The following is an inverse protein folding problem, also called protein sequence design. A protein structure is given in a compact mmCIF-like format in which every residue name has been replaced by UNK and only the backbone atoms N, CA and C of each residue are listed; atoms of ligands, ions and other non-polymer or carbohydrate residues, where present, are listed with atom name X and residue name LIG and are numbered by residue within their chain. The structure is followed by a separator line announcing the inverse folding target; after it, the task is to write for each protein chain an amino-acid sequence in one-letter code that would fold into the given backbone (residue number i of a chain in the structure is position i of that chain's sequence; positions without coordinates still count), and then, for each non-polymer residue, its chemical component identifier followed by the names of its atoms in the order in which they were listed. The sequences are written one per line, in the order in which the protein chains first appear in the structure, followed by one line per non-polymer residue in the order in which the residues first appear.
data_IF_321250650199
#
_entry.id   IF_321250650199
#
_cell.length_a   1.000
_cell.length_b   1.000
_cell.length_c   1.000
_cell.angle_alpha   90.00
_cell.angle_beta   90.00
_cell.angle_gamma   90.00
#
_symmetry.space_group_name_H-M   'P 1'
#
loop_
_entity.id
_entity.type
_entity.pdbx_description
1 polymer ?
#
# COMPACT_ATOMS: atom_id res chain seq x y z
N UNK A 1 -13.84 -10.48 22.03
CA UNK A 1 -12.99 -10.33 21.77
C UNK A 1 -12.39 -8.66 21.96
N UNK A 2 -10.87 -8.41 22.14
CA UNK A 2 -10.51 -7.06 21.99
C UNK A 2 -10.94 -6.07 21.03
N UNK A 3 -11.64 -5.20 21.24
CA UNK A 3 -11.66 -3.94 20.12
C UNK A 3 -10.19 -3.30 19.55
N UNK A 4 -9.95 -3.43 18.68
CA UNK A 4 -8.42 -2.89 17.78
C UNK A 4 -8.28 -1.08 18.20
N UNK A 5 -7.96 -0.61 18.78
CA UNK A 5 -7.72 0.47 19.20
C UNK A 5 -6.13 0.68 18.13
N UNK A 6 -6.53 1.42 17.26
CA UNK A 6 -5.96 2.55 16.34
C UNK A 6 -5.34 3.73 16.45
N UNK A 7 -5.60 4.39 17.90
CA UNK A 7 -5.06 5.52 18.74
C UNK A 7 -3.50 5.18 19.05
N UNK A 8 -3.39 3.60 19.31
CA UNK A 8 -2.14 3.24 19.78
C UNK A 8 -1.69 2.30 19.16
N UNK A 9 -2.13 1.88 17.75
CA UNK A 9 -1.46 0.82 16.87
C UNK A 9 -0.62 1.65 15.65
N UNK A 10 -1.54 2.72 15.55
CA UNK A 10 -1.29 3.05 13.76
C UNK A 10 0.48 3.55 14.15
N UNK A 11 0.75 3.99 14.60
CA UNK A 11 2.62 4.33 14.86
C UNK A 11 3.08 3.13 14.10
N UNK A 12 3.01 1.79 14.66
CA UNK A 12 3.43 0.14 13.75
C UNK A 12 2.43 -0.20 13.15
N UNK A 13 1.67 -0.10 12.57
CA UNK A 13 0.99 -0.57 11.58
C UNK A 13 1.56 -0.56 10.34
N UNK A 14 1.82 -1.96 9.41
CA UNK A 14 2.68 -2.02 8.09
C UNK A 14 1.40 -1.96 6.84
N UNK A 15 -0.22 -2.59 7.29
CA UNK A 15 -0.89 -2.53 6.22
C UNK A 15 -2.09 -3.24 7.47
N UNK A 16 -3.54 -3.57 5.97
CA UNK A 16 -4.85 -4.02 6.36
C UNK A 16 -4.97 -5.45 6.13
N UNK A 17 -4.71 -6.63 5.16
CA UNK A 17 -4.27 -7.50 4.62
C UNK A 17 -5.90 -8.72 4.73
N UNK A 18 -6.88 -8.54 4.26
CA UNK A 18 -7.89 -9.69 3.83
C UNK A 18 -7.74 -11.25 4.13
N UNK A 19 -8.03 -11.48 5.03
CA UNK A 19 -7.70 -13.61 5.13
C UNK A 19 -8.47 -14.12 5.44
N UNK A 20 -8.53 -15.17 5.09
CA UNK A 20 -9.67 -16.38 5.81
C UNK A 20 -8.74 -17.30 7.05
N UNK A 21 -10.06 -17.17 7.76
CA UNK A 21 -9.60 -18.09 8.63
C UNK A 21 -9.73 -19.55 8.50
N UNK A 22 -9.37 -20.86 9.04
CA UNK A 22 -9.50 -22.64 8.82
C UNK A 22 -11.23 -22.21 8.73
N UNK A 23 -11.76 -21.68 9.52
CA UNK A 23 -13.21 -21.63 9.36
C UNK A 23 -13.82 -20.94 8.74
N UNK A 24 -13.27 -20.31 7.59
CA UNK A 24 -13.97 -19.43 6.78
C UNK A 24 -14.14 -18.33 6.87
N UNK A 25 -13.99 -18.00 8.26
CA UNK A 25 -14.31 -16.49 8.59
C UNK A 25 -13.45 -15.18 7.76
N UNK A 26 -14.31 -14.53 7.10
CA UNK A 26 -13.19 -13.20 6.37
C UNK A 26 -13.36 -12.05 7.30
N UNK A 27 -11.80 -11.80 7.17
CA UNK A 27 -11.21 -10.96 9.09
C UNK A 27 -10.12 -10.34 7.89
N UNK A 28 -9.58 -9.41 8.57
CA UNK A 28 -8.07 -8.78 8.65
C UNK A 28 -6.92 -9.08 9.56
N UNK A 29 -6.26 -9.47 8.67
CA UNK A 29 -4.50 -9.60 8.96
C UNK A 29 -3.93 -8.28 9.05
N UNK A 30 -3.83 -7.59 10.34
CA UNK A 30 -3.20 -5.94 10.34
C UNK A 30 -1.60 -6.72 10.75
N UNK A 31 -1.00 -6.23 9.94
CA UNK A 31 0.35 -6.32 9.97
C UNK A 31 0.88 -4.77 10.61
N UNK A 32 2.17 -5.77 11.65
CA UNK A 32 2.75 -4.90 12.36
C UNK A 32 4.36 -4.81 12.43
N UNK A 33 4.86 -3.53 12.33
CA UNK A 33 6.41 -3.42 11.69
C UNK A 33 7.15 -4.15 13.54
N UNK A 34 6.80 -3.96 14.59
CA UNK A 34 7.71 -4.54 15.52
C UNK A 34 7.04 -6.12 16.15
N UNK A 35 5.94 -6.39 16.25
CA UNK A 35 5.01 -7.14 16.69
C UNK A 35 3.93 -7.84 15.97
N UNK A 36 4.03 -9.33 15.86
CA UNK A 36 3.11 -10.26 15.11
C UNK A 36 1.97 -9.42 14.38
N UNK A 37 1.31 -10.14 13.54
CA UNK A 37 0.42 -9.68 12.84
C UNK A 37 -0.75 -10.23 13.89
N UNK A 38 -1.61 -9.22 14.20
CA UNK A 38 -3.09 -9.58 14.65
C UNK A 38 -4.05 -9.83 13.85
N UNK A 39 -4.85 -10.72 14.04
CA UNK A 39 -6.05 -11.19 13.18
C UNK A 39 -7.49 -10.66 14.05
N UNK A 40 -8.10 -9.82 13.23
CA UNK A 40 -9.71 -9.56 13.21
C UNK A 40 -10.51 -10.18 12.52
N UNK A 41 -11.87 -10.50 12.64
CA UNK A 41 -12.67 -11.17 12.41
C UNK A 41 -13.57 -9.35 11.75
N UNK A 42 -12.91 -8.85 11.45
CA UNK A 42 -13.73 -7.65 10.67
C UNK A 42 -13.05 -7.32 9.40
N UNK A 43 -13.95 -7.27 8.36
CA UNK A 43 -13.93 -6.86 6.97
C UNK A 43 -12.72 -5.51 7.09
N UNK A 44 -11.58 -5.69 5.57
CA UNK A 44 -10.55 -4.92 5.75
C UNK A 44 -11.33 -3.28 5.38
N UNK A 45 -12.35 -3.33 4.70
CA UNK A 45 -12.65 -1.92 4.56
C UNK A 45 -13.32 -1.25 5.55
N UNK A 46 -14.16 -1.99 6.84
CA UNK A 46 -14.14 -1.92 7.97
C UNK A 46 -13.32 -1.26 8.61
N UNK A 47 -11.78 -1.98 8.66
CA UNK A 47 -10.89 -1.65 9.35
C UNK A 47 -10.36 -0.07 8.61
N UNK A 48 -10.66 0.29 7.78
CA UNK A 48 -9.54 0.95 7.11
C UNK A 48 -10.97 2.28 7.68
N UNK A 49 -11.84 2.48 7.45
CA UNK A 49 -13.22 3.36 7.80
C UNK A 49 -12.74 3.54 9.33
N UNK A 50 -12.81 2.56 10.64
CA UNK A 50 -12.12 2.93 11.68
C UNK A 50 -10.76 3.13 11.93
N UNK A 51 -9.97 2.95 11.13
CA UNK A 51 -8.52 3.70 11.45
C UNK A 51 -8.81 5.59 10.94
N UNK A 52 -9.66 5.21 9.71
CA UNK A 52 -9.51 6.77 9.60
C UNK A 52 -10.91 7.70 10.00
N UNK A 53 -11.49 7.21 11.02
CA UNK A 53 -12.48 7.82 12.20
C UNK A 53 -11.40 7.62 13.18
N UNK A 54 -9.97 7.03 13.61
CA UNK A 54 -9.59 7.74 14.54
C UNK A 54 -8.85 9.10 14.15
N UNK A 55 -8.73 8.99 12.91
CA UNK A 55 -8.30 10.80 12.60
C UNK A 55 -9.29 12.07 12.15
N UNK A 56 -10.61 11.50 12.71
CA UNK A 56 -11.24 12.50 12.12
C UNK A 56 -11.73 12.37 10.90
N UNK A 57 -11.11 11.56 10.03
CA UNK A 57 -11.52 11.41 8.14
C UNK A 57 -12.96 10.99 8.24
N UNK A 58 -13.40 11.16 7.28
CA UNK A 58 -14.90 10.31 6.71
C UNK A 58 -14.21 9.92 5.24
N UNK A 59 -14.33 8.26 5.08
CA UNK A 59 -13.27 7.84 4.25
C UNK A 59 -14.33 7.95 2.68
N UNK A 60 -15.42 8.23 2.82
CA UNK A 60 -16.22 8.51 1.54
C UNK A 60 -15.42 9.84 1.27
N UNK A 61 -15.87 10.81 1.63
CA UNK A 61 -15.19 12.45 1.00
C UNK A 61 -13.52 12.40 1.21
N UNK A 62 -13.05 11.68 1.68
CA UNK A 62 -11.79 11.42 1.31
C UNK A 62 -11.32 11.02 0.46
N UNK A 63 -11.93 9.42 0.17
CA UNK A 63 -12.21 8.92 -1.13
C UNK A 63 -12.68 9.96 -2.63
N UNK A 64 -13.25 10.40 -2.63
CA UNK A 64 -14.27 11.32 -3.15
C UNK A 64 -12.92 12.74 -3.95
N UNK A 65 -12.07 13.26 -2.82
CA UNK A 65 -11.46 14.44 -3.06
C UNK A 65 -10.23 13.62 -3.86
N UNK A 66 -9.75 12.66 -3.19
CA UNK A 66 -8.21 11.85 -3.54
C UNK A 66 -8.59 11.35 -5.08
N UNK A 67 -9.90 10.63 -5.29
CA UNK A 67 -10.55 10.03 -6.61
C UNK A 67 -10.03 11.27 -8.08
N UNK A 68 -10.27 12.56 -7.37
CA UNK A 68 -10.23 13.81 -8.35
C UNK A 68 -8.97 13.99 -8.63
N UNK A 69 -7.98 14.28 -8.04
CA UNK A 69 -6.64 13.88 -7.48
C UNK A 69 -5.77 13.37 -8.50
N UNK A 70 -6.04 12.06 -8.06
CA UNK A 70 -5.05 11.42 -8.88
C UNK A 70 -5.73 10.84 -10.21
N UNK A 71 -7.04 11.09 -10.57
CA UNK A 71 -7.65 10.94 -12.27
C UNK A 71 -8.03 9.20 -11.27
N UNK A 72 -8.30 8.46 -10.36
CA UNK A 72 -8.48 7.33 -10.61
C UNK A 72 -9.84 7.19 -9.92
N UNK A 73 -10.63 6.25 -10.63
CA UNK A 73 -11.84 5.80 -9.51
C UNK A 73 -12.08 4.44 -9.39
N UNK A 74 -10.74 3.62 -8.82
CA UNK A 74 -10.49 2.74 -8.35
C UNK A 74 -9.06 2.46 -7.61
N UNK A 75 -9.00 1.81 -6.37
CA UNK A 75 -7.20 1.83 -5.83
C UNK A 75 -6.79 3.20 -5.62
N UNK A 76 -7.88 4.32 -4.95
CA UNK A 76 -7.45 5.48 -4.68
C UNK A 76 -6.75 5.17 -3.30
N UNK A 77 -5.34 5.54 -3.45
CA UNK A 77 -4.91 5.89 -2.21
C UNK A 77 -5.53 6.95 -1.03
N UNK A 78 -5.62 6.45 0.41
CA UNK A 78 -6.31 7.63 1.29
C UNK A 78 -4.40 7.79 2.22
N UNK A 79 -4.80 9.64 2.03
CA UNK A 79 -3.45 10.01 2.92
C UNK A 79 -4.36 10.35 4.61
N UNK A 80 -3.97 9.67 5.40
CA UNK A 80 -4.54 9.67 6.89
C UNK A 80 -3.66 11.20 7.89
N UNK A 81 -2.41 11.43 7.60
CA UNK A 81 -1.63 12.07 7.76
C UNK A 81 -0.56 12.19 7.34
N UNK A 82 0.73 13.05 7.39
CA UNK A 82 2.17 12.78 6.52
C UNK A 82 3.09 11.71 7.00
N UNK A 83 3.49 10.61 6.47
CA UNK A 83 4.22 9.08 6.30
C UNK A 83 2.72 8.16 6.86
N UNK A 84 1.93 8.08 6.46
CA UNK A 84 0.56 7.57 6.57
C UNK A 84 -0.60 7.84 5.63
N UNK A 85 -0.26 7.04 4.64
CA UNK A 85 -0.56 7.18 3.49
C UNK A 85 -1.14 5.20 2.94
N UNK A 86 -2.63 5.17 2.94
CA UNK A 86 -3.05 3.83 2.82
C UNK A 86 -3.31 3.03 1.47
N UNK A 87 -2.50 2.68 1.09
CA UNK A 87 -2.35 2.52 -0.72
C UNK A 87 -3.36 1.07 -0.73
N UNK A 88 -4.09 1.13 -1.77
CA UNK A 88 -5.01 -0.16 -2.00
C UNK A 88 -4.42 -1.39 -2.98
N UNK A 89 -4.32 -2.18 -2.50
CA UNK A 89 -3.80 -3.22 -3.51
C UNK A 89 -4.27 -4.41 -3.21
N UNK A 90 -4.62 -4.77 -4.18
CA UNK A 90 -5.80 -6.43 -4.26
C UNK A 90 -4.49 -7.57 -3.58
N UNK A 91 -4.93 -8.38 -2.74
CA UNK A 91 -3.74 -9.64 -2.03
C UNK A 91 -4.23 -10.43 -1.99
N UNK A 92 -5.46 -10.80 -2.90
CA UNK A 92 -6.40 -12.29 -2.60
C UNK A 92 -7.09 -12.15 -4.10
N UNK A 93 -7.41 -13.26 -4.84
CA UNK A 93 -8.18 -13.51 -5.60
C UNK A 93 -9.55 -14.18 -4.91
N UNK A 94 -10.98 -13.17 -5.58
CA UNK A 94 -12.19 -13.75 -5.04
C UNK A 94 -12.61 -14.91 -4.96
N UNK A 95 -13.39 -15.37 -3.98
CA UNK A 95 -14.01 -16.61 -4.10
C UNK A 95 -15.49 -16.49 -4.69
N UNK A 96 -15.82 -15.34 -4.00
CA UNK A 96 -17.58 -15.34 -3.96
C UNK A 96 -17.53 -13.93 -3.79
N UNK A 97 -18.87 -13.45 -4.35
CA UNK A 97 -19.37 -12.21 -4.51
C UNK A 97 -18.82 -11.40 -2.51
N UNK A 98 -18.72 -9.85 -2.62
CA UNK A 98 -18.68 -8.97 -1.52
C UNK A 98 -17.11 -9.78 -0.68
N UNK A 99 -16.60 -10.17 -1.06
CA UNK A 99 -15.22 -11.29 -0.50
C UNK A 99 -14.37 -10.06 -0.29
N UNK A 100 -14.21 -9.09 -0.90
CA UNK A 100 -12.98 -8.16 -0.18
C UNK A 100 -11.89 -8.82 -0.28
N UNK A 101 -10.85 -8.40 -1.74
CA UNK A 101 -10.02 -8.32 -1.82
C UNK A 101 -8.48 -7.58 -1.72
N UNK A 102 -9.26 -6.22 -1.57
CA UNK A 102 -8.24 -5.23 -1.29
C UNK A 102 -7.71 -5.44 0.08
N UNK A 103 -6.43 -5.42 0.01
CA UNK A 103 -5.49 -5.08 1.12
C UNK A 103 -4.70 -3.34 1.26
N UNK A 104 -4.97 -2.85 2.72
CA UNK A 104 -4.04 -1.28 2.00
C UNK A 104 -2.96 -1.65 3.08
N UNK A 105 -1.63 -1.08 1.94
CA UNK A 105 -0.67 -1.11 3.06
C UNK A 105 -0.09 0.29 2.99
N UNK A 106 0.95 0.25 4.34
CA UNK A 106 1.49 2.04 4.39
C UNK A 106 2.73 2.46 3.48
N UNK A 107 2.18 3.12 2.83
CA UNK A 107 3.43 3.77 1.93
C UNK A 107 4.73 3.55 2.80
N UNK A 108 4.90 4.34 3.80
CA UNK A 108 6.30 4.38 4.57
C UNK A 108 6.70 3.74 5.05
N UNK A 109 5.64 2.32 4.94
CA UNK A 109 6.19 0.61 6.10
C UNK A 109 7.02 0.19 4.22
N UNK A 110 6.05 0.23 3.41
CA UNK A 110 7.01 -0.36 1.90
C UNK A 110 8.37 0.76 1.60
N UNK A 111 9.20 -0.87 1.45
CA UNK A 111 10.93 -0.48 1.30
C UNK A 111 11.16 -0.23 -0.05
N UNK A 112 10.83 -1.48 -0.90
CA UNK A 112 10.50 -1.52 -1.92
C UNK A 112 9.75 -2.61 -2.40
N UNK A 113 9.62 -2.40 -3.86
CA UNK A 113 8.41 -3.51 -4.57
C UNK A 113 9.19 -4.11 -5.52
N UNK A 114 9.42 -5.59 -6.19
CA UNK A 114 9.75 -5.73 -7.19
C UNK A 114 9.07 -6.89 -7.63
N UNK A 115 9.20 -6.79 -9.37
CA UNK A 115 8.22 -8.08 -10.24
C UNK A 115 8.79 -9.35 -9.58
N UNK A 116 7.57 -10.08 -9.28
CA UNK A 116 7.56 -11.86 -9.52
C UNK A 116 8.54 -12.80 -10.52
N UNK A 117 9.01 -13.49 -10.29
CA UNK A 117 9.80 -14.27 -11.71
C UNK A 117 8.67 -14.31 -12.97
N UNK A 118 8.95 -14.58 -13.87
CA UNK A 118 7.79 -14.78 -15.40
C UNK A 118 7.98 -16.15 -15.03
N UNK A 119 8.87 -16.97 -14.35
CA UNK A 119 8.63 -18.68 -14.87
C UNK A 119 7.63 -19.20 -13.84
N UNK A 120 6.95 -18.37 -12.66
CA UNK A 120 6.25 -18.69 -11.92
C UNK A 120 4.64 -18.33 -12.87
N UNK A 121 3.52 -19.32 -12.77
CA UNK A 121 2.71 -18.55 -13.57
C UNK A 121 1.85 -17.98 -13.20
N UNK A 122 1.93 -16.93 -11.72
CA UNK A 122 1.72 -16.04 -11.05
C UNK A 122 2.79 -14.73 -11.70
N UNK A 123 1.57 -13.68 -12.41
CA UNK A 123 2.71 -12.32 -12.35
C UNK A 123 2.38 -11.71 -11.45
N UNK A 124 2.74 -11.55 -10.50
CA UNK A 124 2.99 -10.88 -9.27
C UNK A 124 3.27 -9.83 -9.46
N UNK A 125 3.61 -9.22 -8.08
CA UNK A 125 4.30 -8.33 -7.71
C UNK A 125 4.65 -8.21 -6.14
N UNK A 126 5.93 -8.70 -5.86
CA UNK A 126 6.52 -8.55 -4.32
C UNK A 126 6.55 -7.23 -3.63
N UNK A 127 5.81 -6.96 -2.30
CA UNK A 127 6.20 -5.48 -1.52
C UNK A 127 7.42 -6.44 -0.25
N UNK A 128 7.76 -5.52 -0.45
CA UNK A 128 8.76 -5.93 0.95
C UNK A 128 8.90 -4.81 2.13
N UNK A 129 8.45 -4.93 3.11
CA UNK A 129 8.28 -3.82 3.81
C UNK A 129 9.78 -3.26 4.59
N UNK A 130 9.64 -2.53 5.22
CA UNK A 130 10.84 -2.13 6.31
C UNK A 130 11.22 -3.29 7.29
N UNK A 131 10.60 -3.91 7.94
CA UNK A 131 10.90 -5.23 8.92
C UNK A 131 11.15 -6.36 7.53
N UNK A 132 11.61 -6.21 6.70
CA UNK A 132 12.00 -7.28 6.04
C UNK A 132 10.81 -8.00 5.57
N UNK A 133 9.95 -8.01 6.29
CA UNK A 133 8.70 -9.11 5.88
C UNK A 133 8.55 -8.71 4.51
N UNK A 134 7.60 -9.70 3.87
CA UNK A 134 7.25 -9.69 2.06
C UNK A 134 5.82 -10.33 1.87
N UNK A 135 4.97 -9.23 0.94
CA UNK A 135 3.85 -9.94 0.60
C UNK A 135 3.73 -9.63 -0.91
N UNK A 136 3.60 -10.71 -1.04
CA UNK A 136 2.91 -11.22 -2.82
C UNK A 136 1.79 -10.45 -3.28
N UNK A 137 1.26 -9.78 -4.02
CA UNK A 137 0.29 -9.07 -4.24
C UNK A 137 -0.13 -9.37 -6.09
N UNK A 138 -1.03 -10.16 -6.66
CA UNK A 138 -1.37 -10.66 -8.16
C UNK A 138 -1.87 -9.29 -9.11
N UNK A 139 -0.68 -8.01 -9.10
CA UNK A 139 -0.23 -7.26 -9.75
C UNK A 139 -0.15 -7.25 -10.22
N UNK A 140 0.42 -6.84 -11.63
CA UNK A 140 1.62 -6.67 -12.60
C UNK A 140 2.78 -5.53 -11.77
N UNK A 141 3.99 -5.22 -11.89
CA UNK A 141 4.80 -4.67 -11.46
C UNK A 141 4.45 -2.97 -11.58
N UNK A 142 4.00 -2.76 -13.36
CA UNK A 142 3.46 -1.21 -13.48
C UNK A 142 2.12 -0.67 -12.87
N UNK A 143 1.20 -1.79 -12.41
CA UNK A 143 0.01 -1.63 -11.82
C UNK A 143 0.44 -1.07 -10.44
N UNK A 144 1.31 -1.62 -9.84
CA UNK A 144 1.53 -1.77 -8.37
C UNK A 144 2.36 -0.01 -8.69
N UNK A 145 3.28 0.35 -9.50
CA UNK A 145 4.20 1.69 -9.79
C UNK A 145 2.92 2.77 -9.68
N UNK A 146 2.17 2.65 -11.04
CA UNK A 146 1.06 3.34 -10.81
C UNK A 146 0.31 3.84 -9.58
N UNK A 147 -0.36 2.96 -8.47
CA UNK A 147 -0.74 2.72 -7.51
C UNK A 147 0.34 3.44 -6.72
N UNK A 148 1.08 3.26 -6.69
CA UNK A 148 2.31 4.16 -5.78
C UNK A 148 3.28 5.23 -6.30
N UNK A 149 2.86 6.10 -7.66
CA UNK A 149 3.02 6.99 -7.79
C UNK A 149 1.43 8.28 -7.80
N UNK A 150 0.12 7.62 -7.75
CA UNK A 150 -1.03 7.85 -6.86
C UNK A 150 -1.01 8.48 -5.30
N UNK A 151 -0.16 7.17 -4.60
CA UNK A 151 -0.30 7.25 -3.12
C UNK A 151 0.85 8.46 -2.71
N UNK A 152 1.93 9.14 -3.57
CA UNK A 152 3.00 10.21 -3.20
C UNK A 152 1.92 11.33 -3.59
N UNK A 153 1.13 11.54 -4.87
CA UNK A 153 0.42 12.88 -5.30
C UNK A 153 -0.35 12.63 -3.74
N UNK A 154 -1.07 12.21 -4.09
CA UNK A 154 -2.48 11.68 -2.56
C UNK A 154 -1.42 12.29 -1.13
N UNK A 155 -0.23 11.57 -1.14
CA UNK A 155 0.61 12.55 0.40
C UNK A 155 1.05 14.14 -0.12
N UNK A 156 1.33 14.34 -0.97
CA UNK A 156 1.57 15.91 -1.23
C UNK A 156 -0.06 16.45 -1.12
N UNK A 157 -0.90 16.38 -1.79
CA UNK A 157 -2.52 17.14 -1.54
C UNK A 157 -2.84 17.26 -0.09
N UNK A 158 -2.72 16.24 0.72
CA UNK A 158 -3.15 15.48 2.03
C UNK A 158 -2.64 16.21 2.88
N UNK A 159 -0.83 16.58 2.75
CA UNK A 159 -0.27 18.02 3.33
C UNK A 159 -0.53 18.90 3.36
N UNK A 160 -1.30 19.51 2.22
CA UNK A 160 -2.00 21.04 1.88
C UNK A 160 -3.32 21.39 2.76
N UNK A 161 -4.03 20.49 2.55
CA UNK A 161 -5.57 20.22 2.92
C UNK A 161 -5.41 19.72 4.88
N UNK A 162 -4.36 19.75 5.06
CA UNK A 162 -4.29 19.68 7.00
C UNK A 162 -3.27 20.44 7.34
N UNK A 163 -2.69 21.65 6.45
CA UNK A 163 -2.02 22.65 7.13
C UNK A 163 -0.56 22.32 7.57
N UNK A 164 -0.41 21.23 7.39
CA UNK A 164 1.02 20.57 7.89
C UNK A 164 3.02 21.52 7.35
N UNK A 165 2.72 22.19 8.21
CA UNK A 165 4.76 22.87 7.73
C UNK A 165 5.44 21.66 8.10
N UNK A 166 5.54 20.80 6.56
CA UNK A 166 6.60 19.41 6.31
C UNK A 166 8.17 20.10 6.18
N UNK A 167 8.88 20.06 7.23
CA UNK A 167 10.08 19.94 7.45
C UNK A 167 10.72 18.44 6.55
N UNK A 168 11.30 18.67 5.89
CA UNK A 168 11.15 16.74 4.96
C UNK A 168 11.32 15.62 5.90
N UNK A 169 10.16 14.98 6.04
CA UNK A 169 10.70 13.59 6.23
C UNK A 169 9.67 12.57 4.99
N UNK A 170 10.43 12.77 3.97
CA UNK A 170 9.66 11.95 2.99
C UNK A 170 10.32 10.49 2.73
N UNK A 171 10.43 8.77 3.67
CA UNK A 171 10.76 7.93 3.16
C UNK A 171 10.16 7.86 1.37
N UNK A 172 11.24 8.04 0.48
CA UNK A 172 10.84 7.74 -0.89
C UNK A 172 11.38 6.40 -1.08
N UNK A 173 9.75 5.93 -1.35
CA UNK A 173 10.00 3.89 -1.50
C UNK A 173 10.51 3.87 -2.62
N UNK A 174 11.79 3.26 -2.53
CA UNK A 174 13.24 3.38 -3.57
C UNK A 174 12.49 2.13 -4.39
N UNK A 175 12.41 2.45 -6.28
CA UNK A 175 12.13 1.53 -6.90
C UNK A 175 13.58 0.80 -6.90
N UNK A 176 13.42 -0.31 -7.15
CA UNK A 176 14.77 -1.42 -7.50
C UNK A 176 14.75 -1.85 -8.93
N UNK A 177 15.86 -0.96 -9.94
CA UNK A 177 15.37 -1.14 -11.31
C UNK A 177 16.71 -1.80 -11.78
N UNK A 178 17.32 -2.82 -10.83
CA UNK A 178 18.71 -3.68 -11.64
C UNK A 178 18.45 -4.92 -12.44
N UNK A 179 17.39 -4.80 -12.91
CA UNK A 179 17.17 -5.64 -13.92
C UNK A 179 16.02 -5.43 -15.31
N UNK A 180 15.78 -3.81 -15.41
CA UNK A 180 16.09 -3.01 -16.94
C UNK A 180 16.88 -2.60 -17.51
N UNK A 181 17.53 -3.86 -17.86
CA UNK A 181 18.52 -4.08 -19.09
C UNK A 181 17.16 -4.24 -20.33
N UNK A 182 16.17 -3.51 -21.31
CA UNK A 182 16.24 -3.78 -22.17
C UNK A 182 16.45 -3.24 -22.95
N UNK A 183 16.48 -4.71 -24.20
CA UNK A 183 17.85 -3.94 -25.13
C UNK A 183 16.86 -3.16 -26.60
N UNK A 184 16.64 -2.07 -25.98
CA UNK A 184 15.72 -1.55 -27.04
C UNK A 184 15.35 -0.01 -25.77
N UNK A 185 16.37 0.24 -25.47
CA UNK A 185 15.70 1.48 -24.53
C UNK A 185 16.68 2.45 -25.13
N UNK A 186 15.79 3.78 -25.68
CA UNK A 186 16.62 4.55 -27.02
C UNK A 186 17.43 5.69 -26.29
N UNK A 187 18.17 5.24 -24.69
CA UNK A 187 18.85 6.53 -24.23
C UNK A 187 20.14 5.55 -23.28
N UNK A 188 20.55 4.18 -23.97
CA UNK A 188 21.50 3.29 -23.84
C UNK A 188 22.85 4.24 -23.07
N UNK A 189 23.00 5.28 -23.83
CA UNK A 189 24.55 6.14 -23.36
C UNK A 189 24.03 6.93 -22.52
N UNK A 190 23.17 7.45 -22.24
CA UNK A 190 23.25 8.31 -20.97
C UNK A 190 22.81 7.32 -19.41
N UNK A 191 22.57 5.79 -19.75
CA UNK A 191 22.60 4.96 -18.18
C UNK A 191 24.31 5.20 -18.01
N UNK A 192 24.86 6.54 -17.04
CA UNK A 192 26.01 6.65 -16.26
C UNK A 192 27.27 5.49 -17.12
N UNK A 193 28.24 6.58 -16.63
CA UNK A 193 29.66 5.54 -17.38
C UNK A 193 30.35 4.62 -17.19
N UNK A 194 30.63 3.92 -18.19
CA UNK A 194 31.27 3.10 -17.72
C UNK A 194 32.71 3.32 -17.36
N UNK A 195 33.62 2.51 -16.25
CA UNK A 195 34.68 2.41 -15.95
C UNK A 195 34.98 3.36 -14.46
N UNK A 196 35.85 2.51 -13.55
CA UNK A 196 36.71 1.34 -13.98
C UNK A 196 36.13 0.28 -12.39
#
# INVERSE_FOLDING_TARGET
MAKVQFSELWPQLMGLVPVYTRDGVNGTSILLEKNPALFCEVKTKTMLGRLCRTFLIDLRLAHRAYSHICGRRYAVPISLRPGLVMVPVRARTARVKDDGTRAYLVKDKIRKYLPEDRRSNMSGTRIVFVNDTSIVVPHRWSNVREVMVAAELVEREGVKLNGYLVDRIGCEVRENPDSYCCKKCPRRDLCYPEEE
#
